data_IF_393706658662
#
_entry.id   IF_393706658662
#
_cell.length_a   1.000
_cell.length_b   1.000
_cell.length_c   1.000
_cell.angle_alpha   90.00
_cell.angle_beta   90.00
_cell.angle_gamma   90.00
#
_symmetry.space_group_name_H-M   'P 1'
#
loop_
_entity.id
_entity.type
_entity.pdbx_description
1 polymer ?
#
# COMPACT_ATOMS: atom_id res chain seq x y z
N UNK A 1 17.14 -2.69 30.83
CA UNK A 1 16.00 -2.10 31.30
C UNK A 1 14.96 -0.67 30.95
N UNK A 2 14.29 -0.50 29.62
CA UNK A 2 14.10 0.74 29.40
C UNK A 2 12.73 1.08 30.37
N UNK A 3 12.90 2.59 30.65
CA UNK A 3 11.42 3.04 31.86
C UNK A 3 10.35 2.50 30.80
N UNK A 4 9.24 2.39 31.49
CA UNK A 4 7.83 2.09 31.50
C UNK A 4 7.30 3.45 30.61
N UNK A 5 6.47 3.36 29.11
CA UNK A 5 6.04 4.73 28.77
C UNK A 5 5.25 5.45 29.78
N UNK A 6 5.41 6.27 30.14
CA UNK A 6 4.10 7.39 30.40
C UNK A 6 3.22 7.56 30.21
N UNK A 7 2.19 6.95 29.93
CA UNK A 7 0.91 7.21 29.35
C UNK A 7 -0.21 8.28 30.03
N UNK A 8 -0.84 9.30 29.11
CA UNK A 8 -1.79 10.21 29.97
C UNK A 8 -3.01 9.63 30.19
N UNK A 9 -3.68 10.06 31.42
CA UNK A 9 -4.91 9.39 31.52
C UNK A 9 -6.25 9.42 30.90
N UNK A 10 -6.19 10.72 30.24
CA UNK A 10 -7.21 10.73 29.26
C UNK A 10 -6.22 11.57 27.64
N UNK A 11 -7.03 10.85 26.51
CA UNK A 11 -7.05 11.65 25.49
C UNK A 11 -8.57 11.95 24.92
N UNK A 12 -8.50 13.23 23.90
CA UNK A 12 -9.71 13.25 23.40
C UNK A 12 -10.03 12.11 21.82
N UNK A 13 -8.84 11.57 21.60
CA UNK A 13 -8.90 10.41 20.80
C UNK A 13 -7.69 9.62 20.45
N UNK A 14 -7.76 8.31 20.38
CA UNK A 14 -6.35 6.92 20.51
C UNK A 14 -6.40 6.62 19.32
N UNK A 15 -5.56 6.77 18.46
CA UNK A 15 -5.18 6.07 17.17
C UNK A 15 -4.70 4.94 17.39
N UNK A 16 -5.16 3.41 17.46
CA UNK A 16 -4.39 2.29 17.25
C UNK A 16 -3.69 1.75 15.97
N UNK A 17 -2.41 1.85 15.65
CA UNK A 17 -1.94 1.52 14.74
C UNK A 17 -0.55 2.60 14.53
N UNK A 18 0.54 2.13 14.23
CA UNK A 18 1.71 2.79 13.48
C UNK A 18 1.94 3.07 12.04
N UNK A 19 1.01 2.33 11.22
CA UNK A 19 1.22 2.45 10.29
C UNK A 19 0.76 3.49 9.37
N UNK A 20 1.26 3.67 7.94
CA UNK A 20 0.58 4.79 7.47
C UNK A 20 -0.63 5.24 7.57
N UNK A 21 -1.94 4.45 7.62
CA UNK A 21 -3.20 5.02 7.75
C UNK A 21 -3.14 5.75 9.16
N UNK A 22 -2.52 5.42 10.14
CA UNK A 22 -2.61 5.59 11.68
C UNK A 22 -1.53 7.17 11.85
N UNK A 23 -0.67 7.01 11.64
CA UNK A 23 0.54 8.40 11.69
C UNK A 23 -0.65 9.41 10.11
N UNK A 24 -1.16 9.38 9.09
CA UNK A 24 -2.13 9.76 8.20
C UNK A 24 -3.54 10.41 8.87
N UNK A 25 -4.19 9.65 9.48
CA UNK A 25 -4.99 10.44 10.68
C UNK A 25 -4.77 11.05 11.25
N UNK A 26 -3.74 10.35 12.76
CA UNK A 26 -2.69 11.62 13.29
C UNK A 26 -2.71 13.06 13.01
N UNK A 27 -1.73 12.94 11.76
CA UNK A 27 -1.65 14.24 10.96
C UNK A 27 -2.58 14.86 10.74
N UNK A 28 -3.36 14.85 9.79
CA UNK A 28 -4.50 14.62 9.52
C UNK A 28 -5.78 15.75 10.48
N UNK A 29 -6.04 14.69 11.87
CA UNK A 29 -7.08 15.21 12.55
C UNK A 29 -6.22 16.61 13.74
N UNK A 30 -4.57 16.61 13.66
CA UNK A 30 -3.78 17.49 14.39
C UNK A 30 -4.03 18.86 13.56
N UNK A 31 -3.57 18.59 12.00
CA UNK A 31 -3.96 19.42 10.90
C UNK A 31 -5.43 20.54 11.11
N UNK A 32 -6.67 19.38 11.44
CA UNK A 32 -7.94 19.92 11.34
C UNK A 32 -7.85 21.03 12.99
N UNK A 33 -6.81 21.05 13.49
CA UNK A 33 -7.45 21.49 14.91
C UNK A 33 -7.68 21.27 16.11
N UNK A 34 -7.84 19.27 15.96
CA UNK A 34 -8.05 18.39 16.95
C UNK A 34 -6.62 18.18 18.13
N UNK A 35 -6.48 18.22 19.49
CA UNK A 35 -6.22 18.44 20.10
C UNK A 35 -6.81 16.94 21.22
N UNK A 36 -4.74 16.66 21.74
CA UNK A 36 -5.10 15.75 23.23
C UNK A 36 -5.97 14.57 22.11
N UNK A 37 -4.53 13.95 20.74
CA UNK A 37 -4.47 13.09 19.87
C UNK A 37 -2.85 11.91 20.86
N UNK A 38 -3.93 11.07 21.02
CA UNK A 38 -2.80 10.06 21.63
C UNK A 38 -3.04 8.70 20.02
N UNK A 39 -1.31 8.24 19.47
CA UNK A 39 -1.19 7.43 18.56
C UNK A 39 -0.82 6.01 19.87
N UNK A 40 -0.89 4.75 19.30
CA UNK A 40 -0.31 3.15 19.84
C UNK A 40 -0.04 2.97 18.97
N UNK A 41 1.20 2.56 19.07
CA UNK A 41 2.07 1.34 18.12
C UNK A 41 2.49 0.02 19.26
N UNK A 42 1.77 -0.72 18.80
CA UNK A 42 3.11 -2.12 19.77
C UNK A 42 4.71 -2.07 19.22
N UNK A 43 4.81 -2.07 17.79
CA UNK A 43 6.16 -2.11 18.33
C UNK A 43 6.79 -0.79 17.71
N UNK A 44 6.98 -0.72 16.59
CA UNK A 44 7.68 0.67 15.91
C UNK A 44 6.92 1.42 14.50
N UNK A 45 6.93 2.38 14.20
CA UNK A 45 5.93 2.93 13.46
C UNK A 45 6.58 1.89 12.41
N UNK A 46 5.96 1.98 10.69
CA UNK A 46 5.68 1.39 9.79
C UNK A 46 6.48 -0.54 9.99
N UNK A 47 6.27 -0.67 11.63
CA UNK A 47 6.43 -2.39 11.42
C UNK A 47 5.40 -3.94 11.10
N UNK A 48 4.35 -3.20 10.52
CA UNK A 48 2.94 -3.76 10.12
C UNK A 48 3.57 -3.72 8.45
N UNK A 49 2.44 -3.55 7.54
CA UNK A 49 2.44 -4.19 6.19
C UNK A 49 2.76 -2.45 5.40
N UNK A 50 2.98 -1.31 5.98
CA UNK A 50 3.42 -0.66 5.66
C UNK A 50 4.87 -0.45 5.13
N UNK A 51 5.69 -1.27 5.65
CA UNK A 51 7.19 -1.09 4.83
C UNK A 51 7.41 -2.14 3.90
N UNK A 52 5.84 -3.40 3.92
CA UNK A 52 5.82 -4.05 2.44
C UNK A 52 5.83 -2.93 0.97
N UNK A 53 4.83 -2.03 1.31
CA UNK A 53 4.03 -1.38 0.54
C UNK A 53 4.96 -1.48 -0.99
N UNK A 54 4.74 -1.29 -2.46
CA UNK A 54 5.25 -0.89 -3.49
C UNK A 54 5.53 0.36 -3.35
N UNK A 55 5.06 0.80 -2.71
CA UNK A 55 4.99 2.25 -2.96
C UNK A 55 4.92 3.14 -4.38
N UNK A 56 3.69 2.67 -5.33
CA UNK A 56 3.38 3.10 -5.97
C UNK A 56 2.47 4.56 -6.16
N UNK A 57 3.39 5.64 -6.83
CA UNK A 57 1.58 6.84 -6.22
C UNK A 57 1.28 7.18 -7.51
N UNK A 58 -0.10 6.91 -7.79
CA UNK A 58 -0.79 6.72 -8.89
C UNK A 58 -2.10 7.70 -8.83
N UNK A 59 -2.06 8.38 -9.61
CA UNK A 59 -3.17 9.44 -9.30
C UNK A 59 -4.50 8.79 -10.41
N UNK A 60 -4.23 7.90 -11.87
CA UNK A 60 -5.18 7.66 -12.95
C UNK A 60 -5.35 5.83 -12.55
N UNK A 61 -6.50 5.87 -13.11
CA UNK A 61 -7.22 4.61 -13.24
C UNK A 61 -8.55 5.02 -12.32
N UNK A 62 -8.81 5.44 -11.60
CA UNK A 62 -10.18 5.26 -10.75
C UNK A 62 -11.16 6.32 -11.93
N UNK A 63 -12.45 5.43 -11.56
CA UNK A 63 -13.85 5.85 -12.34
C UNK A 63 -14.69 7.09 -10.72
N UNK A 64 -14.13 7.15 -9.95
CA UNK A 64 -15.17 7.86 -9.05
C UNK A 64 -14.17 9.05 -8.36
N UNK A 65 -14.97 10.04 -8.57
CA UNK A 65 -14.17 11.37 -8.34
C UNK A 65 -13.33 11.89 -7.13
N UNK A 66 -14.46 11.32 -5.61
CA UNK A 66 -13.97 11.34 -4.85
C UNK A 66 -12.60 10.50 -4.17
N UNK A 67 -12.53 9.10 -5.15
CA UNK A 67 -11.16 8.46 -5.20
C UNK A 67 -9.84 9.17 -5.93
N UNK A 68 -10.27 10.02 -7.03
CA UNK A 68 -9.64 10.67 -7.90
C UNK A 68 -9.16 12.27 -6.98
N UNK A 69 -10.26 12.57 -6.39
CA UNK A 69 -9.60 13.79 -5.41
C UNK A 69 -8.75 12.98 -4.48
N UNK A 70 -8.82 12.25 -3.74
CA UNK A 70 -8.35 11.94 -2.22
C UNK A 70 -6.87 11.38 -2.98
N UNK A 71 -6.58 10.66 -3.97
CA UNK A 71 -5.36 10.73 -4.85
C UNK A 71 -4.84 11.61 -4.85
N UNK A 72 -5.00 12.83 -5.70
CA UNK A 72 -4.18 13.97 -5.90
C UNK A 72 -3.68 14.28 -4.78
N UNK A 73 -4.82 14.38 -3.97
CA UNK A 73 -4.61 15.34 -2.44
C UNK A 73 -3.23 14.50 -1.79
N UNK A 74 -2.83 13.32 -2.20
CA UNK A 74 -2.18 12.46 -1.51
C UNK A 74 -1.02 12.58 -2.16
N UNK A 75 -0.89 12.73 -3.31
CA UNK A 75 0.41 13.14 -4.27
C UNK A 75 0.70 14.19 -3.80
N UNK A 76 0.20 15.45 -4.05
CA UNK A 76 0.28 16.79 -3.21
C UNK A 76 0.69 16.64 -2.12
N UNK A 77 0.11 16.13 -1.34
CA UNK A 77 0.50 16.64 0.28
C UNK A 77 2.19 15.26 0.26
N UNK A 78 2.35 14.48 -0.35
CA UNK A 78 3.59 13.38 -0.39
C UNK A 78 4.65 14.24 -1.04
N UNK A 79 4.13 15.29 -1.79
CA UNK A 79 5.29 16.17 -2.35
C UNK A 79 5.58 17.22 -1.59
N UNK A 80 4.83 17.97 -0.67
CA UNK A 80 5.17 18.86 0.48
C UNK A 80 5.57 18.59 1.14
N UNK A 81 5.57 17.64 1.95
CA UNK A 81 5.82 16.85 3.71
C UNK A 81 7.08 17.06 4.13
N UNK A 82 7.88 16.76 3.02
CA UNK A 82 9.47 16.77 3.37
C UNK A 82 9.80 18.40 3.64
N UNK A 83 9.10 19.86 3.06
CA UNK A 83 9.20 20.93 3.07
C UNK A 83 8.69 21.07 4.56
N UNK A 84 7.60 20.85 5.01
CA UNK A 84 6.33 21.06 6.37
C UNK A 84 7.59 20.99 7.56
N UNK A 85 8.31 19.04 7.13
CA UNK A 85 8.52 18.47 8.17
C UNK A 85 9.91 18.49 8.40
N UNK A 86 10.41 18.79 7.33
CA UNK A 86 12.46 18.18 7.03
C UNK A 86 12.25 16.71 7.34
N UNK A 87 11.41 15.75 6.82
CA UNK A 87 11.36 13.94 6.81
C UNK A 87 11.13 14.05 5.52
N UNK A 88 12.33 13.54 4.59
CA UNK A 88 12.30 12.99 3.22
C UNK A 88 11.18 12.12 2.95
N UNK A 89 10.04 11.89 2.10
CA UNK A 89 9.41 11.20 1.55
C UNK A 89 9.60 9.89 0.87
N UNK A 90 10.77 10.22 -0.05
CA UNK A 90 10.93 9.73 -1.05
C UNK A 90 10.57 10.02 -2.49
N UNK A 91 9.12 10.63 -2.11
CA UNK A 91 8.85 10.87 -3.57
C UNK A 91 9.60 11.28 -4.55
N UNK A 92 9.16 10.35 -5.50
CA UNK A 92 9.79 10.81 -6.87
C UNK A 92 8.68 11.00 -8.35
N UNK A 93 8.35 12.52 -8.40
CA UNK A 93 7.71 11.92 -9.61
C UNK A 93 8.28 12.14 -10.99
N UNK A 94 8.45 10.24 -11.39
CA UNK A 94 9.29 9.59 -12.39
C UNK A 94 7.93 9.30 -13.58
N UNK A 95 7.02 9.73 -13.15
CA UNK A 95 5.87 8.92 -13.72
C UNK A 95 5.01 7.96 -13.79
N UNK A 96 4.17 7.76 -14.43
CA UNK A 96 3.43 6.42 -14.50
C UNK A 96 2.61 5.82 -15.85
N UNK A 97 3.01 4.76 -16.35
CA UNK A 97 2.41 4.49 -17.63
C UNK A 97 1.47 3.50 -17.42
N UNK A 98 -0.02 2.93 -17.66
CA UNK A 98 -0.54 1.75 -17.72
C UNK A 98 -0.95 1.34 -19.33
N UNK A 99 -0.42 0.42 -19.58
CA UNK A 99 -0.47 -0.03 -20.89
C UNK A 99 -1.99 -1.07 -20.78
N UNK A 100 -2.37 -0.63 -22.17
CA UNK A 100 -3.53 -1.25 -23.10
C UNK A 100 -2.86 -2.43 -23.96
N UNK A 101 -3.18 -3.96 -23.42
CA UNK A 101 -2.48 -4.97 -24.34
C UNK A 101 -3.83 -5.64 -25.51
N UNK A 102 -5.04 -4.61 -25.35
CA UNK A 102 -5.75 -5.51 -26.26
C UNK A 102 -6.88 -4.02 -26.75
N UNK A 103 -7.87 -4.46 -27.76
CA UNK A 103 -8.74 -3.23 -27.77
C UNK A 103 -9.64 -3.08 -26.61
N UNK A 104 -10.37 -3.59 -26.19
CA UNK A 104 -11.45 -3.81 -24.96
C UNK A 104 -10.53 -3.13 -24.02
N UNK A 105 -9.41 -3.04 -23.27
CA UNK A 105 -8.96 -2.56 -22.23
C UNK A 105 -8.09 -0.85 -22.81
N UNK A 106 -7.70 -0.85 -24.38
CA UNK A 106 -7.79 0.07 -25.00
C UNK A 106 -8.95 1.04 -24.52
N UNK A 107 -10.33 0.76 -25.15
CA UNK A 107 -11.69 1.37 -25.07
C UNK A 107 -11.54 1.77 -23.51
N UNK A 108 -11.84 0.83 -22.67
CA UNK A 108 -12.10 0.82 -21.27
C UNK A 108 -10.88 2.21 -20.57
N UNK A 109 -9.79 2.10 -21.05
CA UNK A 109 -8.60 3.04 -20.38
C UNK A 109 -8.88 4.69 -21.44
N UNK A 110 -9.34 4.48 -22.41
CA UNK A 110 -9.69 5.56 -22.94
C UNK A 110 -11.09 6.57 -22.39
N UNK A 111 -11.80 5.65 -21.84
CA UNK A 111 -12.75 6.37 -20.87
C UNK A 111 -12.48 6.71 -19.38
N UNK A 112 -11.71 5.53 -19.06
CA UNK A 112 -10.85 6.16 -17.64
C UNK A 112 -10.02 7.47 -17.70
N UNK A 113 -9.35 7.64 -18.90
CA UNK A 113 -8.39 8.74 -19.05
C UNK A 113 -9.58 10.18 -19.01
N UNK A 114 -10.52 10.24 -19.86
CA UNK A 114 -11.22 11.36 -20.02
C UNK A 114 -12.15 11.65 -19.14
N UNK A 115 -12.19 10.40 -18.25
CA UNK A 115 -12.93 11.35 -16.63
C UNK A 115 -11.69 11.43 -15.99
N UNK A 116 -10.72 11.18 -15.85
CA UNK A 116 -9.47 11.36 -15.03
C UNK A 116 -9.08 13.01 -15.46
N UNK A 117 -9.51 12.89 -16.81
CA UNK A 117 -9.07 14.37 -17.18
C UNK A 117 -9.66 15.52 -16.96
N UNK A 118 -11.40 15.13 -17.05
CA UNK A 118 -12.51 15.64 -16.29
C UNK A 118 -12.41 16.25 -14.77
N UNK A 119 -11.41 15.34 -13.99
CA UNK A 119 -11.07 15.24 -13.27
C UNK A 119 -9.79 16.21 -12.37
N UNK A 120 -9.39 16.70 -13.63
CA UNK A 120 -8.26 17.34 -13.39
C UNK A 120 -6.69 16.93 -13.68
N UNK A 121 -6.83 15.74 -13.73
CA UNK A 121 -5.15 14.90 -14.12
C UNK A 121 -4.86 14.42 -15.52
N UNK A 122 -3.51 15.12 -15.60
CA UNK A 122 -2.82 15.28 -17.35
C UNK A 122 -2.83 14.23 -17.73
N UNK A 123 -3.49 13.29 -18.09
CA UNK A 123 -3.49 11.87 -18.55
C UNK A 123 -3.16 11.88 -20.29
N UNK A 124 -1.93 11.50 -20.71
CA UNK A 124 -1.49 11.21 -22.30
C UNK A 124 -1.44 9.82 -22.52
N UNK A 125 -2.93 9.61 -23.69
CA UNK A 125 -2.40 8.34 -24.39
C UNK A 125 -1.00 8.73 -25.26
N UNK A 126 -0.34 7.87 -25.21
CA UNK A 126 0.75 7.46 -25.90
C UNK A 126 0.96 6.40 -26.57
N UNK A 127 1.84 6.47 -28.02
CA UNK A 127 2.11 5.31 -28.33
C UNK A 127 3.07 3.83 -28.36
N UNK A 128 2.77 2.53 -28.65
CA UNK A 128 3.44 1.45 -27.73
C UNK A 128 5.36 2.16 -28.12
N UNK A 129 6.26 2.97 -29.22
CA UNK A 129 7.42 3.43 -28.79
C UNK A 129 7.44 4.45 -28.31
N UNK A 130 6.59 5.68 -27.82
CA UNK A 130 6.67 6.26 -26.73
C UNK A 130 6.70 5.63 -25.56
N UNK A 131 5.85 4.46 -24.97
CA UNK A 131 6.31 3.48 -24.19
C UNK A 131 7.36 3.18 -24.00
N UNK A 132 7.88 2.52 -24.96
CA UNK A 132 9.67 1.86 -24.79
C UNK A 132 10.59 2.92 -24.89
N UNK A 133 10.29 3.77 -25.33
CA UNK A 133 11.52 4.93 -25.25
C UNK A 133 11.36 5.60 -23.49
N UNK A 134 10.43 5.42 -22.72
CA UNK A 134 10.42 6.05 -21.35
C UNK A 134 10.47 4.82 -20.57
N UNK A 135 10.12 3.58 -21.15
CA UNK A 135 10.36 2.29 -20.31
C UNK A 135 11.02 1.55 -21.24
N UNK A 136 12.44 1.64 -21.32
CA UNK A 136 13.14 0.78 -22.58
C UNK A 136 13.32 -1.06 -22.54
N UNK A 137 12.68 -1.83 -21.06
CA UNK A 137 13.01 -2.88 -21.23
C UNK A 137 11.12 -3.35 -21.12
N UNK A 138 10.04 -2.83 -22.05
CA UNK A 138 9.35 -3.24 -21.99
C UNK A 138 9.27 -3.69 -23.30
N UNK A 139 9.06 -4.52 -23.19
CA UNK A 139 7.76 -5.07 -24.83
C UNK A 139 6.42 -4.45 -25.38
N UNK A 140 6.70 -4.26 -26.48
CA UNK A 140 5.40 -3.39 -26.93
C UNK A 140 5.19 -3.73 -27.72
N UNK A 141 5.39 -5.20 -28.45
CA UNK A 141 4.94 -5.86 -29.84
C UNK A 141 3.35 -6.19 -29.41
N UNK A 142 2.68 -6.01 -28.22
CA UNK A 142 1.38 -6.80 -27.82
C UNK A 142 1.05 -5.56 -26.90
N UNK A 143 1.47 -4.52 -27.16
CA UNK A 143 0.53 -3.01 -26.44
C UNK A 143 -0.22 -2.05 -28.16
N UNK A 144 -1.24 -1.56 -27.61
CA UNK A 144 -2.01 -0.92 -28.24
C UNK A 144 -1.71 0.40 -28.22
N UNK A 145 -1.70 1.08 -26.95
CA UNK A 145 -1.20 2.37 -26.19
C UNK A 145 -0.94 2.01 -24.69
N UNK A 146 -0.23 3.02 -24.15
CA UNK A 146 0.31 3.85 -22.96
C UNK A 146 -0.70 4.98 -22.69
N UNK A 147 -1.06 4.62 -21.28
CA UNK A 147 -1.47 6.03 -20.85
C UNK A 147 -0.68 6.72 -19.50
N UNK A 148 -0.26 7.57 -19.53
CA UNK A 148 1.26 8.15 -18.97
C UNK A 148 0.79 9.74 -18.47
N UNK A 149 1.03 9.98 -16.83
CA UNK A 149 1.01 10.30 -16.22
C UNK A 149 2.13 11.05 -15.48
N UNK A 150 2.58 11.94 -15.99
CA UNK A 150 4.02 12.56 -15.86
C UNK A 150 4.18 12.79 -14.46
N UNK A 151 3.06 13.69 -13.39
CA UNK A 151 3.04 14.02 -12.28
C UNK A 151 3.21 12.72 -11.36
N UNK A 152 2.80 11.71 -11.52
CA UNK A 152 2.84 10.08 -10.97
C UNK A 152 4.18 9.71 -10.81
N UNK A 153 4.30 8.48 -9.90
CA UNK A 153 5.66 8.15 -9.86
C UNK A 153 5.60 7.00 -8.48
N UNK A 154 6.92 7.72 -7.38
CA UNK A 154 6.99 6.58 -6.84
C UNK A 154 7.03 7.41 -5.02
N UNK A 155 7.00 6.41 -4.39
CA UNK A 155 7.47 7.21 -2.51
C UNK A 155 7.88 6.07 -2.23
N UNK A 156 8.95 6.23 -1.12
CA UNK A 156 9.19 5.29 0.25
C UNK A 156 8.57 5.17 1.16
N UNK A 157 7.46 4.30 1.86
CA UNK A 157 6.73 4.13 2.09
C UNK A 157 6.54 4.25 3.71
N UNK A 158 7.97 3.64 4.04
CA UNK A 158 8.32 3.99 5.52
C UNK A 158 8.75 5.48 5.22
N UNK A 159 9.63 6.44 4.72
CA UNK A 159 9.62 8.15 4.94
C UNK A 159 8.27 8.21 5.01
N UNK A 160 7.42 8.16 4.04
CA UNK A 160 6.05 8.80 4.06
C UNK A 160 5.47 8.72 5.54
N UNK A 161 5.94 7.50 5.93
CA UNK A 161 4.80 7.25 7.37
C UNK A 161 5.63 7.72 8.30
N UNK A 162 6.75 7.96 8.07
CA UNK A 162 7.77 8.91 9.74
C UNK A 162 7.47 10.43 8.99
N UNK A 163 7.63 10.80 7.78
CA UNK A 163 7.11 12.23 7.63
C UNK A 163 5.80 12.65 8.23
N UNK A 164 4.77 11.48 8.22
CA UNK A 164 3.56 11.92 8.67
C UNK A 164 3.38 12.13 10.10
N UNK A 165 3.98 11.39 10.40
CA UNK A 165 4.50 10.37 12.34
C UNK A 165 4.85 11.88 12.66
N UNK A 166 6.32 12.16 12.37
CA UNK A 166 7.01 13.69 12.61
C UNK A 166 6.20 14.98 12.32
N UNK A 167 5.42 14.88 11.45
CA UNK A 167 4.24 16.35 11.27
C UNK A 167 3.33 16.45 12.16
N UNK A 168 2.64 15.16 12.77
CA UNK A 168 1.73 15.03 13.73
C UNK A 168 2.05 15.42 15.37
N UNK A 169 3.42 15.07 15.74
CA UNK A 169 4.26 14.76 16.93
C UNK A 169 4.35 16.73 16.84
N UNK A 170 4.50 17.43 15.54
CA UNK A 170 4.71 18.33 15.29
C UNK A 170 3.71 19.54 15.59
N UNK A 171 2.38 19.18 15.40
CA UNK A 171 1.38 19.49 16.11
C UNK A 171 0.73 19.05 17.21
N UNK A 172 1.57 18.86 17.93
CA UNK A 172 1.05 18.03 19.40
C UNK A 172 0.68 16.55 19.77
N UNK A 173 0.32 15.73 18.65
CA UNK A 173 0.39 14.41 18.47
C UNK A 173 1.47 13.64 19.70
N UNK A 174 0.73 12.91 20.13
CA UNK A 174 1.47 12.21 21.00
C UNK A 174 1.86 10.75 20.58
N UNK A 175 2.84 10.10 19.83
CA UNK A 175 3.18 8.55 19.75
C UNK A 175 4.05 8.00 20.50
N UNK A 176 3.31 6.97 20.99
CA UNK A 176 4.02 5.78 21.49
C UNK A 176 3.93 4.56 20.98
N UNK A 177 5.28 4.14 20.72
CA UNK A 177 6.03 3.03 20.54
C UNK A 177 6.40 1.95 21.36
N UNK A 178 6.16 0.51 20.91
CA UNK A 178 6.27 -0.36 22.02
C UNK A 178 4.80 -0.56 22.88
N UNK A 179 3.75 0.12 22.77
CA UNK A 179 2.51 0.35 23.92
C UNK A 179 0.95 -0.32 22.57
N UNK A 180 1.01 -1.93 23.01
CA UNK A 180 0.15 -2.53 22.59
C UNK A 180 -1.35 -2.02 23.49
N UNK A 181 -2.37 -2.16 21.75
CA UNK A 181 -3.99 -1.39 22.62
C UNK A 181 -4.00 -2.94 22.62
N UNK A 182 -4.36 -3.26 23.90
CA UNK A 182 -4.99 -5.12 24.63
C UNK A 182 -6.46 -5.09 24.68
N UNK A 183 -7.13 -3.97 24.62
CA UNK A 183 -9.06 -3.71 25.00
C UNK A 183 -9.41 -2.18 24.64
N UNK A 184 -10.65 -2.45 24.22
CA UNK A 184 -11.14 -1.30 23.85
C UNK A 184 -12.48 -1.37 25.18
N UNK A 185 -12.41 -0.26 26.73
CA UNK A 185 -12.80 -0.22 27.49
C UNK A 185 -14.44 0.61 26.58
N UNK A 186 -15.50 0.12 27.08
CA UNK A 186 -16.66 0.24 27.30
C UNK A 186 -18.07 0.96 28.65
N UNK A 187 -18.99 1.65 27.98
CA UNK A 187 -19.88 1.49 29.15
C UNK A 187 -21.35 2.18 28.42
N UNK A 188 -22.07 1.28 28.22
CA UNK A 188 -23.30 1.64 28.06
C UNK A 188 -23.43 1.40 26.62
N UNK A 189 -22.75 0.54 25.70
CA UNK A 189 -22.57 0.81 24.28
C UNK A 189 -21.71 1.65 23.94
N UNK A 190 -20.99 2.49 24.82
CA UNK A 190 -20.04 3.32 24.43
C UNK A 190 -18.31 3.51 24.37
N UNK A 191 -17.89 3.79 23.85
CA UNK A 191 -15.93 3.60 23.65
C UNK A 191 -15.91 4.96 25.43
N UNK A 192 -15.26 4.26 26.05
CA UNK A 192 -14.41 4.92 26.98
C UNK A 192 -13.44 5.08 27.54
N UNK A 193 -12.36 4.05 27.05
CA UNK A 193 -10.58 3.99 27.01
C UNK A 193 -10.28 2.81 26.33
N UNK A 194 -9.12 3.17 26.20
CA UNK A 194 -8.24 1.95 25.83
C UNK A 194 -7.34 1.01 26.75
N UNK A 195 -7.68 0.01 26.95
CA UNK A 195 -6.38 -0.67 28.01
C UNK A 195 -4.91 -1.31 26.64
N UNK A 196 -3.78 -0.75 28.10
CA UNK A 196 -2.44 -1.33 27.54
C UNK A 196 -2.28 -1.50 29.14
N UNK A 197 -0.75 -2.94 28.63
CA UNK A 197 -0.28 -2.80 29.65
C UNK A 197 0.51 -2.07 30.26
N UNK A 198 0.75 -0.48 30.28
CA UNK A 198 1.06 0.26 31.38
C UNK A 198 0.10 1.09 31.27
N UNK A 199 -1.07 0.56 31.51
CA UNK A 199 -2.43 1.25 32.06
C UNK A 199 -3.35 2.01 31.11
N UNK A 200 -4.57 2.50 31.61
CA UNK A 200 -5.37 2.61 31.28
C UNK A 200 -6.03 4.21 30.42
N UNK A 201 -6.01 4.27 29.07
CA UNK A 201 -6.27 5.83 28.62
C UNK A 201 -7.74 6.08 28.13
N UNK A 202 -8.25 7.04 28.82
CA UNK A 202 -9.52 7.17 29.07
C UNK A 202 -9.68 7.96 27.63
N UNK A 203 -10.87 7.62 26.60
CA UNK A 203 -11.12 8.57 25.47
C UNK A 203 -12.78 8.83 24.94
N UNK A 204 -13.10 9.63 24.11
CA UNK A 204 -14.41 9.43 23.54
C UNK A 204 -14.47 8.79 22.32
N UNK A 205 -12.83 8.59 21.58
CA UNK A 205 -13.15 8.19 20.51
C UNK A 205 -11.80 6.91 20.26
N UNK A 206 -12.05 6.05 19.79
CA UNK A 206 -10.70 5.37 19.63
C UNK A 206 -10.73 4.96 17.87
N UNK A 207 -10.02 5.18 16.73
CA UNK A 207 -9.91 5.07 15.47
C UNK A 207 -8.65 3.32 15.74
N UNK A 208 -9.89 2.54 14.71
CA UNK A 208 -8.61 1.48 14.70
C UNK A 208 -8.14 1.78 13.19
N UNK A 209 -6.53 1.54 13.13
CA UNK A 209 -5.86 1.89 12.04
C UNK A 209 -4.83 0.70 12.31
N UNK A 210 -5.17 -0.97 12.82
CA UNK A 210 -4.60 -1.80 13.21
C UNK A 210 -4.14 -2.83 11.93
N UNK A 211 -4.08 -2.34 10.63
CA UNK A 211 -3.81 -2.85 9.69
C UNK A 211 -4.33 -4.05 9.82
N UNK A 212 -3.62 -5.28 9.37
CA UNK A 212 -3.95 -6.86 9.85
C UNK A 212 -5.07 -7.01 10.29
N UNK A 213 -4.00 -6.82 11.96
CA UNK A 213 -5.05 -6.95 13.16
C UNK A 213 -6.05 -6.21 13.09
N UNK A 214 -6.93 -5.82 12.22
CA UNK A 214 -7.88 -4.24 12.75
C UNK A 214 -9.07 -5.34 12.81
N UNK A 215 -9.67 -6.37 12.42
CA UNK A 215 -10.05 -7.37 12.86
C UNK A 215 -10.37 -7.53 14.34
N UNK A 216 -9.44 -8.27 14.75
CA UNK A 216 -9.11 -8.69 15.99
C UNK A 216 -9.45 -7.76 17.00
N UNK A 217 -8.66 -6.14 17.01
CA UNK A 217 -9.08 -5.15 17.72
C UNK A 217 -10.59 -4.93 17.85
N UNK A 218 -11.35 -5.06 16.34
CA UNK A 218 -12.64 -4.67 16.29
C UNK A 218 -13.26 -5.87 17.34
N UNK A 219 -12.62 -6.94 16.93
CA UNK A 219 -13.32 -8.24 18.19
C UNK A 219 -13.66 -7.91 19.70
N UNK A 220 -12.29 -7.18 19.98
CA UNK A 220 -12.25 -6.56 21.48
C UNK A 220 -12.90 -5.80 21.54
N UNK A 221 -13.57 -4.91 20.68
CA UNK A 221 -14.66 -3.97 20.91
C UNK A 221 -16.32 -4.29 20.68
N UNK A 222 -16.15 -5.47 20.21
CA UNK A 222 -17.79 -6.16 19.99
C UNK A 222 -18.35 -5.75 18.50
N UNK A 223 -16.70 -4.93 17.93
CA UNK A 223 -17.41 -4.81 16.57
C UNK A 223 -16.71 -5.93 15.25
N UNK A 224 -17.61 -6.63 14.61
CA UNK A 224 -17.41 -7.45 13.52
C UNK A 224 -16.56 -6.12 12.70
N UNK A 225 -15.54 -6.40 12.05
CA UNK A 225 -14.16 -5.71 10.94
C UNK A 225 -14.58 -6.88 9.72
N UNK A 226 -15.08 -6.43 8.28
CA UNK A 226 -14.95 -7.17 7.45
C UNK A 226 -13.12 -7.12 7.05
N UNK A 227 -12.40 -7.73 7.50
CA UNK A 227 -10.92 -7.12 6.96
C UNK A 227 -10.06 -8.75 7.05
N UNK A 228 -9.95 -9.55 5.87
CA UNK A 228 -9.09 -10.74 5.99
C UNK A 228 -7.69 -10.28 5.06
N UNK A 229 -6.41 -10.90 5.50
CA UNK A 229 -4.95 -10.86 5.40
C UNK A 229 -4.96 -12.13 4.38
N UNK A 230 -4.69 -11.29 3.30
CA UNK A 230 -3.71 -11.60 2.24
C UNK A 230 -2.40 -12.08 1.86
N UNK A 231 -1.89 -13.08 0.78
CA UNK A 231 -0.54 -13.44 0.76
C UNK A 231 -0.47 -12.40 -0.66
N UNK A 232 0.40 -11.67 -1.00
CA UNK A 232 0.71 -10.64 -2.19
C UNK A 232 2.66 -10.72 -2.04
N UNK A 233 3.01 -10.80 -3.55
CA UNK A 233 4.31 -10.61 -3.40
C UNK A 233 4.80 -10.47 -4.12
N UNK A 234 5.91 -9.48 -4.44
CA UNK A 234 6.80 -9.57 -5.44
C UNK A 234 8.07 -9.51 -5.51
N UNK A 235 9.19 -9.24 -7.06
CA UNK A 235 10.42 -9.60 -6.06
C UNK A 235 11.30 -8.17 -6.42
N UNK A 236 12.86 -8.53 -6.63
CA UNK A 236 13.02 -7.28 -6.96
C UNK A 236 14.28 -8.29 -7.33
N UNK A 237 14.79 -7.73 -8.99
CA UNK A 237 16.04 -8.32 -9.44
C UNK A 237 17.39 -7.78 -8.92
N UNK A 238 18.33 -8.51 -9.66
CA UNK A 238 19.60 -8.01 -8.82
C UNK A 238 19.80 -7.05 -10.05
N UNK A 239 21.29 -6.33 -9.64
CA UNK A 239 21.37 -4.93 -10.57
C UNK A 239 21.49 -5.41 -12.29
N UNK A 240 20.61 -4.31 -12.48
CA UNK A 240 20.63 -4.83 -14.21
C UNK A 240 21.33 -3.80 -14.84
N UNK A 241 22.45 -4.01 -15.34
CA UNK A 241 23.60 -2.98 -16.12
C UNK A 241 23.03 -1.94 -17.20
N UNK A 242 23.52 -0.88 -17.32
CA UNK A 242 23.10 0.31 -18.40
C UNK A 242 21.24 0.58 -17.83
N UNK A 243 21.05 0.12 -16.37
CA UNK A 243 19.16 0.29 -16.37
C UNK A 243 19.27 1.93 -16.05
N UNK A 244 18.54 2.58 -17.20
CA UNK A 244 18.24 4.29 -17.07
C UNK A 244 17.67 4.76 -15.44
N UNK A 245 17.91 5.60 -15.20
CA UNK A 245 17.70 5.98 -14.22
C UNK A 245 16.48 6.75 -14.43
N UNK A 246 15.56 6.70 -13.06
CA UNK A 246 14.21 7.53 -13.20
C UNK A 246 13.40 7.09 -14.48
N UNK A 247 13.03 6.04 -14.63
CA UNK A 247 12.10 5.11 -15.44
C UNK A 247 10.50 5.20 -15.04
N UNK A 248 9.40 5.87 -15.59
CA UNK A 248 8.15 5.47 -14.78
C UNK A 248 8.08 4.21 -14.27
N UNK A 249 7.33 4.47 -13.59
CA UNK A 249 5.96 3.02 -12.89
C UNK A 249 5.53 2.69 -14.18
N UNK A 250 5.79 1.56 -14.18
CA UNK A 250 4.81 0.67 -15.49
C UNK A 250 3.71 0.08 -15.18
N UNK A 251 2.77 -0.29 -15.70
CA UNK A 251 1.25 -1.10 -14.82
C UNK A 251 1.10 -1.85 -15.87
N UNK A 252 0.87 -3.16 -16.16
CA UNK A 252 0.06 -4.12 -17.11
C UNK A 252 -0.78 -4.87 -16.54
N UNK A 253 -2.11 -4.15 -16.41
CA UNK A 253 -3.07 -5.08 -15.93
C UNK A 253 -3.66 -6.37 -16.62
N UNK A 254 -3.16 -6.70 -17.68
CA UNK A 254 -3.64 -7.88 -18.93
C UNK A 254 -2.88 -9.32 -18.25
N UNK A 255 -1.35 -8.56 -17.77
CA UNK A 255 -0.81 -9.87 -17.31
C UNK A 255 -0.52 -9.56 -15.60
N UNK A 256 -1.35 -8.89 -15.39
CA UNK A 256 -1.70 -8.63 -13.57
C UNK A 256 -0.21 -8.12 -13.33
N UNK A 257 0.55 -7.20 -13.63
CA UNK A 257 2.03 -7.11 -13.39
C UNK A 257 2.13 -5.43 -12.80
N UNK A 258 2.89 -5.30 -12.23
CA UNK A 258 3.66 -3.94 -12.43
C UNK A 258 5.28 -4.05 -11.96
N UNK A 259 5.35 -2.55 -12.85
CA UNK A 259 6.96 -2.53 -12.37
C UNK A 259 7.73 -1.36 -12.31
N UNK A 260 8.35 -1.18 -11.93
CA UNK A 260 9.46 -0.18 -11.30
C UNK A 260 10.69 -0.37 -10.96
N UNK A 261 11.90 0.79 -11.17
CA UNK A 261 13.61 0.58 -10.68
C UNK A 261 13.20 0.92 -9.29
N UNK A 262 14.11 -0.21 -8.51
CA UNK A 262 14.81 -0.45 -7.51
C UNK A 262 16.01 -1.01 -7.17
N UNK A 263 17.00 -0.38 -5.84
CA UNK A 263 18.02 -0.66 -6.03
C UNK A 263 18.93 -1.25 -7.04
N UNK A 264 19.38 -0.67 -7.97
CA UNK A 264 19.73 -0.70 -9.06
C UNK A 264 19.21 -1.68 -9.87
N UNK A 265 18.10 -2.51 -10.13
CA UNK A 265 17.07 -3.31 -10.71
C UNK A 265 15.61 -2.85 -10.65
N UNK A 266 14.73 -4.12 -10.83
CA UNK A 266 13.31 -3.62 -10.94
C UNK A 266 12.55 -4.23 -9.81
N UNK A 267 12.16 -3.71 -9.08
CA UNK A 267 10.41 -4.59 -8.40
C UNK A 267 9.18 -4.84 -9.47
N UNK A 268 9.26 -6.17 -9.06
CA UNK A 268 8.49 -6.91 -10.16
C UNK A 268 7.24 -7.37 -9.10
N UNK A 269 6.01 -6.81 -9.19
CA UNK A 269 5.03 -6.83 -8.55
C UNK A 269 3.81 -7.61 -9.17
N UNK A 270 2.93 -8.09 -8.62
CA UNK A 270 1.64 -8.95 -8.82
C UNK A 270 0.47 -8.71 -8.54
N UNK A 271 -0.42 -8.42 -9.31
CA UNK A 271 -1.71 -8.26 -8.93
C UNK A 271 -2.84 -9.74 -9.36
N UNK A 272 -2.20 -10.91 -8.52
CA UNK A 272 -2.81 -12.13 -8.79
C UNK A 272 -4.66 -12.03 -8.98
N UNK A 273 -4.92 -12.58 -9.96
CA UNK A 273 -6.68 -12.47 -9.80
C UNK A 273 -6.81 -13.72 -8.55
N UNK A 274 -6.19 -14.62 -8.00
CA UNK A 274 -6.67 -15.64 -6.87
C UNK A 274 -5.68 -14.95 -5.80
N UNK A 275 -5.97 -14.49 -4.63
CA UNK A 275 -5.32 -14.37 -3.69
C UNK A 275 -4.96 -15.56 -2.50
N UNK A 276 -4.06 -15.95 -1.87
CA UNK A 276 -4.02 -16.71 -0.70
C UNK A 276 -4.53 -15.90 0.07
N UNK A 277 -5.52 -16.45 0.79
CA UNK A 277 -6.03 -15.93 2.49
C UNK A 277 -4.77 -16.35 3.44
N UNK A 278 -4.42 -15.87 4.11
CA UNK A 278 -3.39 -15.62 5.28
C UNK A 278 -3.71 -15.54 6.74
N UNK A 279 -3.35 -16.68 7.53
CA UNK A 279 -3.49 -16.70 8.74
C UNK A 279 -5.03 -16.12 8.89
N UNK A 280 -6.07 -17.83 9.06
CA UNK A 280 -7.13 -17.10 9.13
C UNK A 280 -7.42 -16.77 10.71
N UNK A 281 -7.58 -17.78 11.40
CA UNK A 281 -7.24 -17.98 13.00
C UNK A 281 -7.11 -16.43 13.33
N UNK A 282 -5.91 -15.49 13.21
CA UNK A 282 -5.65 -14.41 12.96
C UNK A 282 -4.06 -14.14 13.60
N UNK A 283 -3.55 -13.25 13.04
CA UNK A 283 -2.35 -12.65 12.89
C UNK A 283 -1.09 -12.85 14.17
N UNK A 284 -0.06 -13.15 13.54
CA UNK A 284 0.79 -13.17 14.96
C UNK A 284 0.73 -11.86 15.43
N UNK A 285 0.98 -11.34 16.99
CA UNK A 285 1.19 -10.24 17.38
C UNK A 285 2.35 -9.86 17.59
N UNK A 286 3.37 -10.61 18.06
CA UNK A 286 4.22 -10.65 18.90
C UNK A 286 5.66 -10.60 17.52
N UNK A 287 5.37 -10.42 16.21
CA UNK A 287 6.75 -10.27 15.67
C UNK A 287 6.14 -8.72 14.51
N UNK A 288 7.13 -8.32 14.57
CA UNK A 288 6.78 -7.08 13.70
C UNK A 288 8.11 -7.53 12.73
N UNK A 289 7.94 -7.13 11.44
CA UNK A 289 8.49 -6.74 10.26
C UNK A 289 8.17 -8.09 9.86
N UNK A 290 7.06 -8.58 9.84
CA UNK A 290 6.55 -9.92 9.19
C UNK A 290 7.02 -10.34 8.15
N UNK A 291 7.86 -11.20 7.59
CA UNK A 291 7.94 -11.57 5.80
C UNK A 291 7.52 -13.33 5.68
N UNK A 292 7.07 -13.92 4.28
CA UNK A 292 6.67 -14.51 4.12
C UNK A 292 7.37 -15.46 3.22
N UNK A 293 7.60 -16.90 3.07
CA UNK A 293 8.56 -17.84 2.42
C UNK A 293 7.77 -17.65 1.31
N UNK A 294 8.75 -17.27 0.19
CA UNK A 294 9.14 -17.43 -1.09
C UNK A 294 8.17 -17.98 -1.76
N UNK A 295 6.59 -17.89 -2.55
CA UNK A 295 5.36 -18.88 -3.21
C UNK A 295 5.94 -18.88 -4.92
N UNK A 296 7.27 -19.99 -5.16
CA UNK A 296 7.66 -19.84 -6.43
C UNK A 296 6.48 -20.06 -7.06
N UNK A 297 6.17 -20.72 -7.19
CA UNK A 297 5.14 -21.55 -7.96
C UNK A 297 3.90 -19.98 -8.65
N UNK A 298 3.14 -19.87 -7.21
CA UNK A 298 2.74 -18.87 -7.71
C UNK A 298 3.59 -17.33 -8.82
N UNK A 299 4.34 -17.05 -8.44
CA UNK A 299 5.69 -16.14 -8.82
C UNK A 299 5.62 -16.91 -10.32
N UNK A 300 5.90 -17.65 -10.90
CA UNK A 300 6.47 -18.74 -11.72
C UNK A 300 5.89 -18.70 -12.74
N UNK A 301 4.09 -18.29 -12.38
CA UNK A 301 3.02 -18.31 -13.85
C UNK A 301 3.27 -16.98 -14.31
N UNK A 302 4.02 -16.32 -13.61
CA UNK A 302 4.10 -14.89 -14.05
C UNK A 302 5.82 -14.48 -14.75
N UNK A 303 6.85 -15.91 -14.72
CA UNK A 303 7.81 -15.62 -15.05
C UNK A 303 8.20 -15.45 -16.75
N UNK A 304 6.78 -15.80 -17.04
CA UNK A 304 6.72 -15.99 -18.87
C UNK A 304 6.46 -14.68 -19.55
N UNK A 305 5.55 -13.94 -18.51
CA UNK A 305 5.70 -12.38 -18.91
C UNK A 305 6.96 -11.67 -18.95
N UNK A 306 7.85 -11.69 -17.74
CA UNK A 306 9.53 -11.50 -17.70
C UNK A 306 9.96 -12.07 -19.18
N UNK A 307 10.10 -13.24 -19.16
CA UNK A 307 10.48 -13.66 -20.42
C UNK A 307 10.24 -13.71 -21.86
N UNK A 308 8.78 -13.05 -21.69
CA UNK A 308 8.43 -12.52 -23.27
C UNK A 308 9.36 -10.93 -23.18
N UNK A 309 9.88 -10.25 -22.33
CA UNK A 309 10.74 -9.14 -22.68
C UNK A 309 12.10 -9.40 -23.10
N UNK A 310 12.72 -10.86 -23.44
CA UNK A 310 13.72 -11.47 -23.89
C UNK A 310 14.81 -10.75 -23.53
N UNK A 311 14.63 -9.81 -22.73
CA UNK A 311 15.92 -9.41 -21.63
C UNK A 311 15.90 -9.73 -20.65
N UNK A 312 15.62 -10.44 -20.31
CA UNK A 312 15.96 -11.09 -18.53
C UNK A 312 15.69 -12.48 -19.05
N UNK A 313 17.39 -12.92 -18.55
CA UNK A 313 17.60 -14.40 -18.26
C UNK A 313 17.18 -14.81 -17.14
N UNK A 314 16.45 -16.07 -17.21
CA UNK A 314 16.21 -16.41 -16.12
C UNK A 314 17.30 -17.31 -15.69
N UNK A 315 17.94 -17.19 -14.41
CA UNK A 315 19.12 -18.08 -14.03
C UNK A 315 18.36 -19.28 -13.74
N UNK A 316 19.49 -20.53 -13.93
CA UNK A 316 19.19 -21.42 -13.10
C UNK A 316 18.74 -21.70 -11.87
N UNK A 317 17.55 -22.92 -11.44
CA UNK A 317 17.07 -22.98 -10.26
C UNK A 317 17.83 -22.54 -8.78
N UNK A 318 19.48 -22.62 -8.70
CA UNK A 318 20.09 -22.72 -7.95
C UNK A 318 20.12 -21.44 -7.55
N UNK A 319 19.95 -20.44 -8.71
CA UNK A 319 20.46 -18.97 -8.51
C UNK A 319 19.00 -18.18 -7.84
N UNK A 320 17.84 -18.83 -8.13
CA UNK A 320 16.78 -18.39 -7.90
C UNK A 320 16.49 -17.74 -6.11
N UNK A 321 17.38 -18.75 -5.58
CA UNK A 321 17.21 -18.86 -3.93
C UNK A 321 17.99 -17.48 -3.53
N UNK A 322 19.10 -16.93 -4.50
CA UNK A 322 19.76 -15.66 -3.44
C UNK A 322 19.33 -14.07 -4.28
N UNK A 323 17.75 -14.06 -5.29
CA UNK A 323 17.44 -12.64 -6.17
C UNK A 323 16.46 -12.76 -5.25
N UNK A 324 15.67 -13.78 -4.49
CA UNK A 324 14.83 -13.05 -3.86
C UNK A 324 14.78 -12.78 -2.59
N UNK A 325 13.81 -11.30 -2.39
CA UNK A 325 14.15 -10.76 -1.32
C UNK A 325 13.05 -10.28 -1.43
N UNK A 326 11.45 -10.75 -0.74
CA UNK A 326 10.69 -10.49 0.36
C UNK A 326 9.34 -10.93 -0.79
N UNK A 327 8.61 -11.61 0.14
CA UNK A 327 7.45 -11.87 0.32
C UNK A 327 6.74 -11.29 1.26
N UNK A 328 5.52 -10.95 0.87
CA UNK A 328 4.93 -9.60 1.37
C UNK A 328 3.09 -9.82 1.88
N UNK A 329 2.98 -9.31 2.94
CA UNK A 329 1.27 -9.35 3.15
C UNK A 329 0.91 -7.70 3.07
N UNK A 330 -0.22 -7.86 2.10
CA UNK A 330 -0.91 -6.76 2.12
C UNK A 330 -2.73 -7.09 2.82
N UNK A 331 -2.95 -6.26 3.72
CA UNK A 331 -4.32 -6.17 4.02
C UNK A 331 -5.01 -5.27 2.74
N UNK A 332 -5.99 -6.04 2.46
CA UNK A 332 -7.07 -5.39 1.80
C UNK A 332 -8.13 -4.99 2.67
N UNK A 333 -7.25 -3.71 3.34
CA UNK A 333 -8.91 -3.02 3.84
C UNK A 333 -9.81 -1.92 2.80
N UNK A 334 -11.08 -2.24 2.33
CA UNK A 334 -11.71 -1.51 1.23
C UNK A 334 -11.09 -0.82 0.24
N UNK A 335 -12.39 -1.67 -1.15
CA UNK A 335 -12.32 -0.69 -2.00
C UNK A 335 -11.03 -0.11 -2.67
N UNK A 336 -10.36 -1.64 -3.26
CA UNK A 336 -10.39 -1.32 -5.31
C UNK A 336 -10.76 -2.66 -6.16
N UNK A 337 -12.52 -2.52 -6.46
CA UNK A 337 -13.01 -3.28 -7.41
C UNK A 337 -11.98 -2.54 -8.88
N UNK A 338 -10.95 -3.75 -8.72
CA UNK A 338 -10.65 -3.94 -10.64
C UNK A 338 -11.84 -4.87 -10.67
N UNK A 339 -12.56 -4.71 -12.19
CA UNK A 339 -13.67 -5.39 -12.93
C UNK A 339 -12.76 -6.55 -13.66
N UNK A 340 -12.98 -7.28 -13.10
CA UNK A 340 -13.15 -8.82 -14.31
C UNK A 340 -13.35 -8.37 -15.47
N UNK A 341 -11.77 -8.83 -16.59
CA UNK A 341 -12.35 -8.69 -17.95
C UNK A 341 -13.88 -9.01 -18.11
N UNK A 342 -14.55 -10.03 -17.96
CA UNK A 342 -15.60 -10.89 -17.88
C UNK A 342 -17.15 -10.21 -18.04
N UNK A 343 -16.72 -9.19 -17.06
CA UNK A 343 -18.09 -7.90 -16.50
C UNK A 343 -18.67 -8.56 -15.65
N UNK A 344 -18.09 -9.70 -14.89
CA UNK A 344 -18.84 -10.38 -13.73
C UNK A 344 -18.31 -10.11 -12.34
N UNK A 345 -19.23 -9.08 -11.69
CA UNK A 345 -19.19 -9.26 -9.93
C UNK A 345 -18.30 -10.33 -9.51
N UNK A 346 -16.95 -10.31 -9.23
CA UNK A 346 -16.32 -10.93 -8.46
C UNK A 346 -17.35 -11.53 -7.40
N UNK A 347 -17.76 -12.94 -7.03
CA UNK A 347 -18.24 -13.09 -6.14
C UNK A 347 -17.40 -12.69 -4.62
N UNK A 348 -17.80 -12.54 -3.57
CA UNK A 348 -16.89 -12.80 -2.39
C UNK A 348 -16.08 -14.20 -2.21
N UNK A 349 -15.16 -14.47 -1.62
CA UNK A 349 -14.69 -15.80 -1.63
C UNK A 349 -16.12 -16.26 -0.72
N UNK A 350 -16.72 -17.07 -1.10
CA UNK A 350 -17.59 -18.02 -0.23
C UNK A 350 -16.78 -19.26 -0.37
N UNK A 351 -15.44 -19.41 1.24
CA UNK A 351 -15.37 -20.53 0.92
C UNK A 351 -16.35 -21.76 1.30
N UNK A 352 -16.40 -22.86 0.36
CA UNK A 352 -16.78 -23.93 0.71
C UNK A 352 -16.29 -24.39 2.56
N UNK A 353 -17.14 -24.50 3.23
CA UNK A 353 -17.50 -25.26 4.17
C UNK A 353 -18.28 -26.70 4.03
N UNK A 354 -17.67 -27.57 3.43
CA UNK A 354 -18.16 -28.93 3.57
C UNK A 354 -17.19 -30.00 3.93
N UNK A 355 -17.48 -30.25 5.47
CA UNK A 355 -16.49 -31.23 6.15
C UNK A 355 -15.58 -31.14 6.52
#
# INVERSE_FOLDING_TARGET
MTTPPSLPRHARVVIVGGGVIGTSTAYHLASMGWQDIVLLERHQLTAGTTWHAAGLMVTYGSTSETSTEIRKYTRDLYGRLEAETGQATGFMPIGFIEVASDKDRLEEFRRVAAFNRYCGIDVQEISPRQVQELFPLAKVDDIEAGFYVKEDGRVNPVDVTMALGKGARMRGVKIYEGVPATGVLQKNGRVTGVRTPYGDVQTDFVVNCAGLWARELGALSGVAISNQAAEHYYLITETIKDLPPNMPVLEDPSAYGYYRQEGGGLMVGLFEPVCAPWKIDGAPTDTPYLDLEPDWERMGRHEEILLRSGKFHARPEADRRRGARTARLLCRSGTQFHRHPDGRRSRPCDGALDH
#
